data_IF_969322717050
#
_entry.id   IF_969322717050
#
_cell.length_a   1.000
_cell.length_b   1.000
_cell.length_c   1.000
_cell.angle_alpha   90.00
_cell.angle_beta   90.00
_cell.angle_gamma   90.00
#
_symmetry.space_group_name_H-M   'P 1'
#
loop_
_entity.id
_entity.type
_entity.pdbx_description
1 polymer ?
#
# COMPACT_ATOMS: atom_id res chain seq x y z
N UNK A 1 -15.84 6.58 -4.28
CA UNK A 1 -14.73 7.00 -3.88
C UNK A 1 -15.49 7.83 -2.42
N UNK A 2 -15.35 7.42 -1.22
CA UNK A 2 -16.06 7.88 -0.07
C UNK A 2 -15.25 9.08 0.54
N UNK A 3 -15.13 10.28 0.63
CA UNK A 3 -14.35 10.78 1.17
C UNK A 3 -14.65 11.40 2.15
N UNK A 4 -13.98 11.40 3.38
CA UNK A 4 -14.64 11.86 4.49
C UNK A 4 -12.93 12.88 5.16
N UNK A 5 -14.03 14.18 5.93
CA UNK A 5 -13.39 15.42 6.35
C UNK A 5 -13.78 14.99 7.45
N UNK A 6 -12.32 15.36 8.26
CA UNK A 6 -12.70 16.09 9.41
C UNK A 6 -11.93 17.26 9.91
N UNK A 7 -12.09 18.29 10.10
CA UNK A 7 -12.05 19.54 9.86
C UNK A 7 -11.02 20.03 11.24
N UNK A 8 -11.59 19.34 12.40
CA UNK A 8 -10.96 19.41 13.66
C UNK A 8 -9.82 19.06 14.21
N UNK A 9 -10.09 17.34 13.61
CA UNK A 9 -8.98 16.73 13.56
C UNK A 9 -7.83 17.24 12.33
N UNK A 10 -8.22 18.36 11.48
CA UNK A 10 -6.85 18.36 10.39
C UNK A 10 -6.73 17.19 9.29
N UNK A 11 -8.12 16.09 9.22
CA UNK A 11 -7.96 14.51 8.11
C UNK A 11 -8.70 14.75 7.00
N UNK A 12 -8.16 13.95 6.38
CA UNK A 12 -8.68 13.57 5.29
C UNK A 12 -9.23 11.97 5.05
N UNK A 13 -9.64 11.69 4.99
CA UNK A 13 -10.14 9.83 4.53
C UNK A 13 -10.54 9.87 3.29
N UNK A 14 -9.49 9.13 2.50
CA UNK A 14 -10.07 9.05 0.76
C UNK A 14 -10.19 7.03 1.04
N UNK A 15 -11.50 6.58 0.33
CA UNK A 15 -11.89 5.36 0.37
C UNK A 15 -12.32 4.79 -0.64
N UNK A 16 -11.67 4.05 -1.61
CA UNK A 16 -11.90 4.41 -3.23
C UNK A 16 -12.73 2.65 -2.75
N UNK A 17 -14.12 2.70 -3.50
CA UNK A 17 -14.68 1.63 -3.80
C UNK A 17 -14.72 0.48 -4.90
N UNK A 18 -14.10 1.05 -6.42
CA UNK A 18 -14.19 0.76 -7.26
C UNK A 18 -13.02 -0.26 -7.72
N UNK A 19 -12.89 -1.49 -8.02
CA UNK A 19 -11.51 -1.86 -7.88
C UNK A 19 -11.14 -1.54 -9.42
N UNK A 20 -9.80 -1.55 -9.50
CA UNK A 20 -8.85 -1.55 -11.01
C UNK A 20 -9.31 -2.91 -11.89
N UNK A 21 -9.61 -2.89 -13.11
CA UNK A 21 -9.64 -4.41 -14.35
C UNK A 21 -8.42 -3.84 -15.12
N UNK A 22 -7.73 -5.02 -15.43
CA UNK A 22 -6.75 -4.74 -16.34
C UNK A 22 -6.66 -5.97 -17.17
N UNK A 23 -6.56 -5.91 -18.38
CA UNK A 23 -6.39 -7.21 -19.56
C UNK A 23 -5.58 -7.22 -20.04
N UNK A 24 -4.37 -7.79 -20.11
CA UNK A 24 -3.07 -8.34 -20.39
C UNK A 24 -3.00 -9.44 -21.51
N UNK A 25 -3.03 -9.65 -22.50
CA UNK A 25 -2.34 -11.15 -22.97
C UNK A 25 -3.73 -12.23 -22.72
N UNK A 26 -4.84 -11.29 -23.05
CA UNK A 26 -6.25 -12.59 -22.60
C UNK A 26 -6.60 -13.08 -21.15
N UNK A 27 -5.60 -12.45 -20.30
CA UNK A 27 -5.97 -12.81 -19.13
C UNK A 27 -6.13 -11.54 -18.40
N UNK A 28 -7.40 -11.66 -17.56
CA UNK A 28 -8.24 -10.84 -16.64
C UNK A 28 -7.46 -10.20 -14.97
N UNK A 29 -6.86 -9.16 -15.23
CA UNK A 29 -6.17 -9.05 -13.98
C UNK A 29 -7.51 -7.78 -13.08
N UNK A 30 -7.97 -8.36 -11.78
CA UNK A 30 -8.27 -7.00 -11.01
C UNK A 30 -8.07 -7.08 -9.62
N UNK A 31 -7.85 -5.38 -9.20
CA UNK A 31 -7.61 -5.72 -7.47
C UNK A 31 -8.18 -4.30 -7.18
N UNK A 32 -8.46 -4.48 -5.22
CA UNK A 32 -8.64 -2.97 -5.05
C UNK A 32 -7.86 -2.05 -4.46
N UNK A 33 -7.99 -1.03 -4.36
CA UNK A 33 -7.46 0.14 -4.13
C UNK A 33 -7.92 -0.06 -1.94
N UNK A 34 -6.85 0.71 -1.43
CA UNK A 34 -6.83 1.19 -0.27
C UNK A 34 -7.46 2.37 0.20
N UNK A 35 -7.28 2.32 1.43
CA UNK A 35 -7.61 3.80 1.89
C UNK A 35 -6.28 4.69 1.78
N UNK A 36 -6.63 5.94 1.88
CA UNK A 36 -5.57 6.95 1.91
C UNK A 36 -5.48 7.43 3.11
N UNK A 37 -4.97 8.25 4.32
CA UNK A 37 -5.49 8.99 4.99
C UNK A 37 -4.11 10.28 4.69
N UNK A 38 -4.70 11.41 4.80
CA UNK A 38 -4.29 12.97 5.42
C UNK A 38 -4.26 13.55 6.17
N UNK A 39 -2.95 14.08 6.78
CA UNK A 39 -3.23 14.66 7.71
C UNK A 39 -2.59 15.94 7.57
N UNK A 40 -2.83 16.60 9.08
CA UNK A 40 -1.97 18.28 8.47
C UNK A 40 -2.55 19.21 7.63
N UNK A 41 -3.97 18.71 6.81
CA UNK A 41 -4.38 19.18 6.04
C UNK A 41 -3.83 20.81 5.84
N UNK A 42 -4.00 21.21 7.26
CA UNK A 42 -4.26 23.07 7.22
C UNK A 42 -2.99 23.57 7.19
N UNK A 43 -1.51 23.04 7.88
CA UNK A 43 -0.35 23.16 7.54
C UNK A 43 0.07 23.75 5.93
N UNK A 44 1.11 23.89 6.01
CA UNK A 44 2.44 23.98 4.92
C UNK A 44 2.25 22.65 4.00
N UNK A 45 2.18 22.42 2.60
CA UNK A 45 2.38 21.19 2.27
C UNK A 45 3.43 20.12 2.60
N UNK A 46 4.91 20.83 2.61
CA UNK A 46 5.67 19.54 3.27
C UNK A 46 5.57 19.32 4.83
N UNK A 47 4.57 19.79 5.68
CA UNK A 47 3.89 19.13 6.56
C UNK A 47 2.80 18.19 6.59
N UNK A 48 2.35 17.96 5.57
CA UNK A 48 1.59 17.60 5.56
C UNK A 48 1.50 15.80 4.88
N UNK A 49 0.98 15.04 6.39
CA UNK A 49 1.51 13.25 6.14
C UNK A 49 0.38 12.83 4.97
N UNK A 50 1.03 11.84 4.76
CA UNK A 50 0.43 10.95 3.20
C UNK A 50 0.62 9.41 4.11
N UNK A 51 -0.75 8.37 4.07
CA UNK A 51 -0.57 7.30 4.64
C UNK A 51 -1.95 6.31 3.91
N UNK A 52 -1.34 5.21 3.14
CA UNK A 52 -2.10 4.28 3.49
C UNK A 52 -2.40 3.14 3.69
N UNK A 53 -3.45 2.25 4.31
CA UNK A 53 -3.85 1.19 4.83
C UNK A 53 -4.91 0.41 4.62
N UNK A 54 -4.12 -0.70 4.37
CA UNK A 54 -5.73 -2.16 4.11
C UNK A 54 -4.82 -2.97 3.46
N UNK A 55 -5.62 -4.19 3.03
CA UNK A 55 -4.84 -5.11 1.78
C UNK A 55 -5.54 -4.88 0.55
N UNK A 56 -4.88 -5.00 -0.30
CA UNK A 56 -4.74 -4.95 -1.98
C UNK A 56 -4.81 -6.69 -2.12
N UNK A 57 -5.92 -7.38 -2.81
CA UNK A 57 -6.18 -8.15 -3.36
C UNK A 57 -5.95 -8.10 -5.14
N UNK A 58 -4.94 -8.77 -5.27
CA UNK A 58 -5.22 -9.06 -7.15
C UNK A 58 -5.49 -10.01 -7.54
N UNK A 59 -5.95 -10.60 -8.14
CA UNK A 59 -6.36 -12.04 -8.78
C UNK A 59 -6.08 -11.77 -9.91
N UNK A 60 -5.71 -12.81 -10.66
CA UNK A 60 -5.79 -13.08 -12.35
C UNK A 60 -6.76 -14.23 -12.29
N UNK A 61 -7.16 -13.88 -13.54
CA UNK A 61 -7.98 -14.96 -14.24
C UNK A 61 -7.48 -16.73 -14.62
N UNK A 62 -6.64 -16.63 -14.56
CA UNK A 62 -5.55 -17.92 -14.77
C UNK A 62 -5.22 -18.67 -12.87
N UNK A 63 -5.96 -17.98 -12.23
CA UNK A 63 -5.87 -18.45 -10.63
C UNK A 63 -4.57 -17.97 -9.74
N UNK A 64 -3.75 -17.39 -10.16
CA UNK A 64 -2.93 -16.70 -9.24
C UNK A 64 -3.12 -15.57 -8.62
N UNK A 65 -2.68 -14.91 -7.55
CA UNK A 65 -3.21 -13.96 -6.36
C UNK A 65 -2.19 -13.57 -5.95
N UNK A 66 -2.49 -12.25 -5.73
CA UNK A 66 -0.91 -11.22 -4.38
C UNK A 66 -2.54 -10.89 -3.65
N UNK A 67 -1.42 -10.90 -2.58
CA UNK A 67 -1.77 -10.08 -1.31
C UNK A 67 -1.08 -9.34 -0.55
N UNK A 68 -1.41 -7.76 -0.76
CA UNK A 68 -0.37 -6.64 -0.40
C UNK A 68 -0.76 -6.01 0.70
N UNK A 69 -0.23 -6.31 1.80
CA UNK A 69 -0.71 -5.05 2.82
C UNK A 69 0.16 -4.10 3.23
N UNK A 70 -0.43 -3.07 3.36
CA UNK A 70 -0.41 -1.74 3.65
C UNK A 70 -0.32 -1.12 4.77
N UNK A 71 0.33 -1.01 5.41
CA UNK A 71 0.30 -0.46 7.07
C UNK A 71 0.25 0.67 6.95
N UNK A 72 -0.42 1.56 7.84
CA UNK A 72 -0.68 3.08 8.20
C UNK A 72 0.48 3.33 9.13
N UNK A 73 2.08 3.41 9.06
CA UNK A 73 2.90 4.03 9.84
C UNK A 73 2.73 5.90 9.92
N UNK A 74 2.06 6.05 11.03
CA UNK A 74 2.51 6.97 11.56
C UNK A 74 3.41 7.87 11.60
N UNK A 75 4.56 7.81 11.45
CA UNK A 75 5.86 8.61 11.62
C UNK A 75 6.11 8.78 10.70
N UNK A 76 5.59 9.70 9.61
CA UNK A 76 5.87 10.44 8.54
C UNK A 76 5.77 11.91 8.42
N UNK A 77 5.80 12.51 9.38
CA UNK A 77 6.23 13.96 9.78
C UNK A 77 7.82 13.75 8.77
N UNK A 78 7.72 14.53 7.58
CA UNK A 78 8.82 15.21 7.14
C UNK A 78 9.55 15.62 8.45
N UNK A 79 9.87 15.18 9.96
CA UNK A 79 10.81 15.70 10.57
C UNK A 79 12.06 14.48 10.03
N UNK A 80 12.84 15.07 9.75
CA UNK A 80 14.01 15.90 10.19
C UNK A 80 13.78 15.65 11.88
N UNK A 81 13.88 14.25 11.88
CA UNK A 81 13.96 13.89 13.49
C UNK A 81 14.85 15.03 14.11
N UNK A 82 15.30 15.48 14.80
CA UNK A 82 15.91 16.59 14.93
C UNK A 82 17.86 16.10 15.39
N UNK A 83 18.36 15.09 14.29
CA UNK A 83 19.17 14.26 14.40
C UNK A 83 19.22 14.23 12.90
N UNK A 84 18.68 14.27 11.89
CA UNK A 84 18.66 13.40 10.93
C UNK A 84 18.15 12.01 10.25
N UNK A 85 18.38 11.42 11.63
CA UNK A 85 17.97 9.76 11.41
C UNK A 85 16.34 9.48 10.53
N UNK A 86 16.66 9.27 9.77
CA UNK A 86 16.00 9.00 8.87
C UNK A 86 15.38 7.17 8.88
N UNK A 87 14.59 6.18 9.98
CA UNK A 87 14.11 5.27 10.00
C UNK A 87 14.09 4.71 8.48
N UNK A 88 15.53 4.01 8.64
CA UNK A 88 15.58 3.55 6.97
C UNK A 88 14.78 2.66 7.31
N UNK A 89 14.42 1.71 7.75
CA UNK A 89 13.99 -0.14 8.39
C UNK A 89 12.27 0.36 8.20
N UNK A 90 11.40 1.28 8.09
CA UNK A 90 10.04 0.95 8.43
C UNK A 90 9.98 0.58 7.02
N UNK A 91 9.53 -0.59 6.68
CA UNK A 91 8.20 -1.24 5.86
C UNK A 91 7.21 -0.69 5.58
N UNK A 92 6.72 -0.77 5.25
CA UNK A 92 4.84 -0.24 4.79
C UNK A 92 4.48 -1.24 3.46
N UNK A 93 5.10 -1.98 3.26
CA UNK A 93 4.16 -3.02 2.06
C UNK A 93 4.64 -4.24 2.52
N UNK A 94 3.63 -5.35 2.53
CA UNK A 94 4.60 -6.23 2.51
C UNK A 94 3.20 -7.55 1.82
N UNK A 95 3.72 -8.34 1.47
CA UNK A 95 2.83 -9.40 0.81
C UNK A 95 3.24 -10.67 -0.24
N UNK A 96 2.54 -11.08 -0.52
CA UNK A 96 2.81 -12.43 -0.91
C UNK A 96 1.76 -12.91 -2.14
N UNK A 97 2.25 -13.71 -3.23
CA UNK A 97 2.34 -14.08 -4.59
C UNK A 97 1.87 -15.28 -4.49
N UNK A 98 0.58 -16.40 -4.68
CA UNK A 98 0.25 -17.78 -4.32
C UNK A 98 -0.11 -18.09 -5.98
N UNK A 99 0.28 -19.32 -6.22
CA UNK A 99 -0.58 -20.27 -7.44
C UNK A 99 -2.04 -20.61 -7.46
N UNK A 100 -2.28 -21.43 -8.55
CA UNK A 100 -3.76 -21.35 -8.09
C UNK A 100 -4.19 -22.57 -7.08
N UNK A 101 -2.85 -23.68 -6.92
CA UNK A 101 -3.06 -24.24 -5.80
C UNK A 101 -3.25 -23.81 -4.33
N UNK A 102 -3.21 -22.12 -3.90
CA UNK A 102 -2.92 -21.33 -2.75
C UNK A 102 -1.32 -21.61 -2.27
N UNK A 103 -0.48 -22.42 -3.17
CA UNK A 103 0.82 -22.50 -2.71
C UNK A 103 1.85 -21.02 -3.20
N UNK A 104 2.15 -20.56 -1.67
CA UNK A 104 3.18 -19.15 -1.94
C UNK A 104 3.94 -18.91 -2.86
N UNK A 105 4.70 -18.62 -4.01
CA UNK A 105 5.74 -18.72 -4.94
C UNK A 105 6.69 -17.42 -4.28
N UNK A 106 6.13 -16.31 -3.86
CA UNK A 106 7.00 -15.48 -3.40
C UNK A 106 5.98 -14.36 -2.53
N UNK A 107 7.45 -13.95 -1.97
CA UNK A 107 7.32 -12.62 -0.51
C UNK A 107 7.41 -11.16 -1.61
N UNK A 108 6.35 -10.51 -1.44
CA UNK A 108 6.78 -8.93 -1.21
C UNK A 108 7.02 -8.07 0.13
N UNK A 109 8.06 -7.43 -0.46
CA UNK A 109 8.02 -6.37 0.40
C UNK A 109 8.71 -5.21 0.11
N UNK A 110 8.34 -4.24 1.14
CA UNK A 110 8.98 -2.30 0.73
C UNK A 110 8.86 -1.47 1.41
N UNK A 111 8.69 -0.42 0.81
CA UNK A 111 8.39 0.78 1.11
C UNK A 111 7.09 1.57 -0.02
N UNK A 112 5.95 2.13 0.00
CA UNK A 112 5.39 2.46 -1.25
C UNK A 112 5.37 3.40 -2.01
N UNK A 113 6.52 4.72 -1.49
CA UNK A 113 6.92 6.07 -2.03
C UNK A 113 8.51 5.59 -2.75
N UNK A 114 9.33 4.37 -1.80
CA UNK A 114 10.69 4.28 -2.64
C UNK A 114 10.58 2.83 -3.55
N UNK A 115 10.59 2.07 -2.81
CA UNK A 115 11.22 0.72 -3.66
C UNK A 115 10.12 -0.25 -3.18
N UNK A 116 10.31 -1.23 -3.94
CA UNK A 116 9.46 -2.94 -3.69
C UNK A 116 10.41 -3.68 -4.25
N UNK A 117 10.51 -4.70 -3.43
CA UNK A 117 11.53 -6.41 -3.27
C UNK A 117 10.41 -7.37 -3.49
N UNK A 118 10.97 -8.18 -4.38
CA UNK A 118 10.71 -9.76 -4.49
C UNK A 118 11.61 -10.56 -4.09
N UNK A 119 11.17 -11.43 -2.99
CA UNK A 119 11.78 -13.01 -2.52
C UNK A 119 12.00 -14.26 -3.07
N UNK A 120 12.08 -14.72 -3.98
CA UNK A 120 11.83 -15.50 -4.59
C UNK A 120 11.63 -16.99 -3.85
N UNK A 121 10.98 -17.41 -3.09
CA UNK A 121 11.18 -18.87 -2.38
C UNK A 121 11.79 -19.95 -3.12
N UNK A 122 12.89 -20.31 -3.73
CA UNK A 122 13.36 -22.08 -4.08
C UNK A 122 12.30 -22.81 -3.45
N UNK A 123 11.40 -23.26 -4.48
CA UNK A 123 10.65 -24.70 -4.34
C UNK A 123 11.94 -25.37 -4.32
N UNK A 124 11.61 -26.64 -3.42
CA UNK A 124 12.39 -27.65 -2.78
C UNK A 124 11.62 -28.80 -3.64
#
# INVERSE_FOLDING_TARGET
ADITWNTWAQTCEFAPDRPVRLQLKGEEYSWNKVTTYIENLLCVPEQRNLSHEGLIHVRCSNGVAAKIFMKKNKVRTIRMLAFGLFDHNLQDVSGEVTNPSGERFCKLSGKWDEKFFKCVIPFG
#
